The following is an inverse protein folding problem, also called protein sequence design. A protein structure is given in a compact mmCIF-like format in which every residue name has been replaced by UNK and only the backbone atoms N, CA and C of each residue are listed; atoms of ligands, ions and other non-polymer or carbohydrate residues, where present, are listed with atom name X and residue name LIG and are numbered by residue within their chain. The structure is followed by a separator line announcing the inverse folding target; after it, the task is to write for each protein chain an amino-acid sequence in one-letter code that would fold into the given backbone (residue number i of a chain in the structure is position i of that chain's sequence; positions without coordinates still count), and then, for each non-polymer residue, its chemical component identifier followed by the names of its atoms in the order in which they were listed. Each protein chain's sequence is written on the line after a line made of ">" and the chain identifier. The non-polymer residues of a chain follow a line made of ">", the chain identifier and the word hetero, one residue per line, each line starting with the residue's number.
data_IF_515786526313
#
_entry.id   IF_515786526313
#
_cell.length_a   1.000
_cell.length_b   1.000
_cell.length_c   1.000
_cell.angle_alpha   90.00
_cell.angle_beta   90.00
_cell.angle_gamma   90.00
#
_symmetry.space_group_name_H-M   'P 1'
#
loop_
_entity.id
_entity.type
_entity.pdbx_description
1 polymer ?
#
# COMPACT_ATOMS: atom_id res chain seq x y z
N UNK A 1 17.43 -46.07 -15.21
CA UNK A 1 17.91 -44.81 -15.86
C UNK A 1 17.23 -43.70 -15.28
N UNK A 2 18.28 -42.84 -14.67
CA UNK A 2 17.90 -41.77 -14.08
C UNK A 2 17.76 -40.25 -13.90
N UNK A 3 16.72 -39.64 -14.40
CA UNK A 3 16.70 -37.94 -14.26
C UNK A 3 17.68 -37.42 -15.24
N UNK A 4 17.07 -37.25 -16.18
CA UNK A 4 16.96 -36.22 -17.27
C UNK A 4 16.49 -35.06 -17.01
N UNK A 5 16.77 -34.25 -15.61
CA UNK A 5 16.34 -32.88 -15.22
C UNK A 5 16.91 -31.71 -15.88
N UNK A 6 15.80 -31.33 -17.01
CA UNK A 6 14.96 -30.05 -17.73
C UNK A 6 16.80 -28.98 -17.43
N UNK A 7 17.18 -28.89 -18.50
CA UNK A 7 18.22 -28.08 -19.23
C UNK A 7 16.73 -26.93 -19.32
N UNK A 8 17.30 -25.65 -18.55
CA UNK A 8 17.07 -24.57 -18.42
C UNK A 8 17.55 -23.57 -19.65
N UNK A 9 16.14 -23.18 -20.55
CA UNK A 9 16.65 -22.74 -21.91
C UNK A 9 17.84 -21.41 -21.01
N UNK A 10 19.00 -21.57 -21.81
CA UNK A 10 19.83 -19.99 -21.18
C UNK A 10 19.04 -18.71 -21.74
N UNK A 11 18.54 -17.98 -20.81
CA UNK A 11 17.87 -17.00 -21.43
C UNK A 11 18.88 -15.67 -21.84
N UNK A 12 18.42 -15.03 -22.70
CA UNK A 12 19.03 -13.60 -23.83
C UNK A 12 19.77 -12.46 -22.70
N UNK A 13 19.90 -13.02 -21.74
CA UNK A 13 20.75 -11.89 -20.59
C UNK A 13 21.71 -13.15 -19.67
N UNK A 14 22.89 -13.47 -20.29
CA UNK A 14 23.86 -13.91 -19.93
C UNK A 14 24.83 -13.18 -18.69
N UNK A 15 23.70 -12.66 -17.91
CA UNK A 15 24.16 -11.51 -16.72
C UNK A 15 24.97 -13.04 -15.74
N UNK A 16 25.95 -12.23 -15.30
CA UNK A 16 26.73 -13.46 -14.09
C UNK A 16 25.95 -13.23 -12.87
N UNK A 17 25.56 -14.10 -12.43
CA UNK A 17 24.78 -14.00 -11.24
C UNK A 17 25.74 -13.81 -10.18
N UNK A 18 25.38 -13.08 -8.90
CA UNK A 18 26.55 -12.83 -7.90
C UNK A 18 26.90 -14.08 -7.45
N UNK A 19 26.22 -15.24 -7.16
CA UNK A 19 26.88 -16.36 -6.57
C UNK A 19 26.98 -17.42 -7.50
N UNK A 20 27.23 -17.24 -8.82
CA UNK A 20 27.57 -18.35 -9.52
C UNK A 20 28.99 -18.73 -9.23
N UNK A 21 29.45 -20.30 -9.36
CA UNK A 21 30.96 -20.55 -9.36
C UNK A 21 30.80 -21.79 -10.94
N UNK A 22 31.76 -20.76 -11.20
CA UNK A 22 31.87 -21.84 -12.69
C UNK A 22 32.97 -22.85 -12.21
N UNK A 23 33.13 -24.21 -12.66
CA UNK A 23 33.58 -24.92 -12.07
C UNK A 23 34.35 -25.55 -13.98
N UNK A 24 34.36 -25.12 -14.72
CA UNK A 24 34.95 -25.32 -16.22
C UNK A 24 36.32 -24.28 -16.61
N UNK A 25 37.60 -25.19 -16.31
CA UNK A 25 38.70 -24.49 -16.45
C UNK A 25 38.77 -24.20 -18.40
N UNK A 26 38.19 -24.16 -19.07
CA UNK A 26 38.30 -24.14 -20.79
C UNK A 26 38.45 -22.71 -20.72
N UNK A 27 38.41 -21.39 -20.04
CA UNK A 27 38.08 -20.14 -20.82
C UNK A 27 38.66 -19.16 -19.49
N UNK A 28 39.90 -19.30 -18.92
CA UNK A 28 40.11 -17.94 -17.70
C UNK A 28 39.96 -16.68 -17.99
N UNK A 29 40.28 -15.88 -18.89
CA UNK A 29 40.31 -14.54 -19.57
C UNK A 29 38.95 -14.05 -19.28
N UNK A 30 37.64 -14.40 -19.90
CA UNK A 30 36.04 -14.93 -19.65
C UNK A 30 35.98 -14.68 -18.22
N UNK A 31 36.42 -15.63 -17.35
CA UNK A 31 35.89 -16.05 -16.25
C UNK A 31 36.35 -14.64 -15.24
N UNK A 32 37.45 -14.78 -15.77
CA UNK A 32 38.15 -13.35 -14.32
C UNK A 32 37.40 -12.15 -14.94
N UNK A 33 36.86 -11.62 -16.09
CA UNK A 33 36.47 -10.77 -16.49
C UNK A 33 34.91 -10.75 -15.73
N UNK A 34 34.46 -12.01 -15.89
CA UNK A 34 32.77 -12.34 -15.40
C UNK A 34 32.46 -12.16 -13.30
N UNK A 35 33.84 -12.97 -13.06
CA UNK A 35 34.36 -12.75 -11.69
C UNK A 35 35.00 -10.74 -11.42
N UNK A 36 35.53 -10.34 -11.90
CA UNK A 36 35.32 -9.14 -11.97
C UNK A 36 34.36 -7.97 -12.00
N UNK A 37 33.24 -8.67 -12.93
CA UNK A 37 31.80 -7.97 -12.89
C UNK A 37 30.99 -7.96 -12.13
N UNK A 38 31.02 -9.43 -11.01
CA UNK A 38 30.16 -9.73 -10.11
C UNK A 38 31.09 -9.19 -8.37
N UNK A 39 32.29 -9.07 -8.41
CA UNK A 39 33.04 -8.12 -7.75
C UNK A 39 32.19 -6.49 -7.51
N UNK A 40 32.61 -6.08 -8.90
CA UNK A 40 32.17 -4.70 -8.75
C UNK A 40 30.91 -4.44 -8.32
N UNK A 41 29.78 -5.64 -8.98
CA UNK A 41 28.35 -5.28 -8.67
C UNK A 41 28.05 -5.69 -6.78
N UNK A 42 29.21 -5.76 -6.22
CA UNK A 42 28.59 -6.75 -5.01
C UNK A 42 29.29 -5.34 -4.38
N UNK A 43 30.46 -4.24 -4.80
CA UNK A 43 30.65 -3.50 -4.42
C UNK A 43 29.87 -2.05 -4.20
N UNK A 44 29.00 -2.34 -5.83
CA UNK A 44 28.08 -1.11 -6.42
C UNK A 44 27.11 -1.49 -5.40
N UNK A 45 26.40 -2.58 -4.64
CA UNK A 45 25.05 -2.83 -4.15
C UNK A 45 25.33 -1.95 -2.66
N UNK A 46 26.47 -2.46 -2.23
CA UNK A 46 26.98 -1.93 -0.79
C UNK A 46 26.79 -0.17 -0.60
N UNK A 47 27.57 -0.14 -1.60
CA UNK A 47 27.08 1.41 -2.02
C UNK A 47 26.10 2.30 -2.17
N UNK A 48 25.04 1.79 -2.98
CA UNK A 48 24.11 2.14 -3.53
C UNK A 48 23.16 1.84 -2.13
N UNK A 49 23.22 0.75 -1.26
CA UNK A 49 22.58 0.80 -0.16
C UNK A 49 23.19 2.20 1.28
N UNK A 50 24.35 2.34 1.00
CA UNK A 50 24.42 3.47 2.19
C UNK A 50 24.03 4.53 1.76
N UNK A 51 24.33 4.95 0.11
CA UNK A 51 23.59 6.38 -0.59
C UNK A 51 22.07 6.06 -0.92
N UNK A 52 21.61 5.02 -0.79
CA UNK A 52 20.20 5.04 -0.25
C UNK A 52 19.49 5.58 1.17
N UNK A 53 20.33 5.17 2.13
CA UNK A 53 19.91 5.28 3.59
C UNK A 53 20.01 6.86 3.78
N UNK A 54 20.63 7.48 2.93
CA UNK A 54 21.25 8.99 3.10
C UNK A 54 19.82 10.00 2.41
N UNK A 55 20.36 9.58 1.24
CA UNK A 55 19.03 9.69 0.39
C UNK A 55 17.82 9.36 0.55
N UNK A 56 17.26 8.84 1.90
CA UNK A 56 16.00 8.58 2.22
C UNK A 56 15.89 9.67 3.56
N UNK A 57 17.16 9.50 4.51
CA UNK A 57 17.27 10.82 5.66
C UNK A 57 17.54 12.41 4.98
N UNK A 58 17.80 12.64 3.74
CA UNK A 58 17.79 13.74 3.08
C UNK A 58 16.27 14.28 2.61
N UNK A 59 15.74 13.22 2.05
CA UNK A 59 14.69 13.54 1.55
C UNK A 59 13.73 13.83 2.91
N UNK A 60 13.73 12.90 3.96
CA UNK A 60 13.11 13.66 5.14
C UNK A 60 13.20 14.81 5.97
N UNK A 61 14.53 14.82 5.97
CA UNK A 61 14.73 16.06 6.38
C UNK A 61 14.66 17.84 5.84
N UNK A 62 14.10 17.17 3.99
CA UNK A 62 13.53 18.06 3.55
C UNK A 62 12.03 18.12 3.38
N UNK A 63 11.56 17.29 3.47
CA UNK A 63 10.02 17.27 4.36
C UNK A 63 9.46 17.41 5.18
N UNK A 64 10.99 17.88 6.23
CA UNK A 64 10.17 18.43 7.50
C UNK A 64 10.56 19.99 7.36
N UNK A 65 11.71 20.30 6.70
CA UNK A 65 11.87 21.78 6.14
C UNK A 65 10.61 22.44 5.29
N UNK A 66 10.10 21.87 4.39
CA UNK A 66 9.13 22.56 3.51
C UNK A 66 7.98 22.63 3.91
N UNK A 67 7.46 23.77 3.49
CA UNK A 67 5.58 24.51 4.13
C UNK A 67 4.62 23.24 3.65
N UNK A 68 3.55 23.72 4.56
CA UNK A 68 2.52 22.60 4.26
C UNK A 68 1.76 22.79 2.80
N UNK A 69 2.29 24.18 2.64
CA UNK A 69 1.62 24.72 1.20
C UNK A 69 2.08 23.98 0.22
N UNK A 70 3.56 24.05 0.14
CA UNK A 70 4.41 23.14 -0.68
C UNK A 70 4.17 21.45 -1.01
N UNK A 71 4.25 20.85 0.64
CA UNK A 71 4.01 19.83 0.64
C UNK A 71 2.84 19.37 -0.41
N UNK A 72 1.48 19.69 -0.19
CA UNK A 72 0.02 20.00 -0.80
C UNK A 72 0.47 20.11 -2.14
N UNK A 73 1.26 21.10 -2.98
CA UNK A 73 1.33 20.93 -4.22
C UNK A 73 2.19 19.68 -4.71
N UNK A 74 2.95 19.49 -4.31
CA UNK A 74 4.51 18.29 -4.15
C UNK A 74 3.05 16.74 -4.12
N UNK A 75 2.17 16.92 -3.46
CA UNK A 75 1.50 15.43 -2.92
C UNK A 75 0.53 15.26 -4.20
N UNK A 76 0.08 16.80 -4.67
CA UNK A 76 -0.54 17.44 -6.37
C UNK A 76 -0.15 16.12 -7.37
N UNK A 77 1.18 17.16 -7.55
CA UNK A 77 1.84 16.73 -8.77
C UNK A 77 2.38 15.57 -8.85
N UNK A 78 3.15 14.79 -7.41
CA UNK A 78 3.34 13.47 -7.69
C UNK A 78 2.41 12.74 -6.40
N UNK A 79 1.29 12.00 -7.29
CA UNK A 79 0.85 11.63 -6.30
C UNK A 79 0.89 10.22 -6.02
N UNK A 80 0.94 9.66 -4.60
CA UNK A 80 1.89 8.29 -3.93
C UNK A 80 1.04 7.23 -4.96
N UNK A 81 1.99 6.95 -5.51
CA UNK A 81 1.48 5.11 -6.07
C UNK A 81 1.55 4.80 -5.62
N UNK A 82 0.56 3.71 -5.87
CA UNK A 82 0.07 2.37 -4.90
C UNK A 82 0.01 1.60 -5.60
N UNK A 83 1.48 0.50 -6.05
CA UNK A 83 1.23 -0.46 -6.98
C UNK A 83 0.01 -1.69 -6.48
N UNK A 84 0.07 -1.80 -5.37
CA UNK A 84 -0.83 -3.21 -4.92
C UNK A 84 -2.00 -2.95 -4.41
N UNK A 85 -2.29 -1.61 -5.20
CA UNK A 85 -4.09 -1.40 -4.61
C UNK A 85 -5.17 -2.33 -5.93
N UNK A 86 -5.33 -3.09 -5.44
CA UNK A 86 -6.17 -4.01 -5.60
C UNK A 86 -7.70 -3.34 -5.97
N UNK A 87 -8.03 -3.78 -7.48
CA UNK A 87 -9.45 -2.95 -7.94
C UNK A 87 -10.97 -4.00 -7.18
N UNK A 88 -11.41 -2.86 -6.26
CA UNK A 88 -12.02 -3.79 -5.72
C UNK A 88 -13.41 -3.18 -6.28
N UNK A 89 -14.15 -4.46 -6.50
CA UNK A 89 -15.93 -4.54 -7.02
C UNK A 89 -16.85 -3.90 -6.47
N UNK A 90 -17.46 -3.72 -6.69
CA UNK A 90 -19.11 -3.68 -5.96
C UNK A 90 -19.74 -4.92 -5.09
N UNK A 91 -19.66 -4.49 -4.42
CA UNK A 91 -20.26 -6.44 -3.18
C UNK A 91 -21.66 -6.11 -3.58
N UNK A 92 -22.29 -7.49 -3.67
CA UNK A 92 -23.52 -7.84 -3.32
C UNK A 92 -24.20 -7.52 -2.08
N UNK A 93 -25.07 -7.19 -1.59
CA UNK A 93 -25.83 -7.30 -0.52
C UNK A 93 -25.66 -8.67 0.21
N UNK A 94 -25.34 -8.54 1.64
CA UNK A 94 -24.81 -10.06 2.21
C UNK A 94 -23.57 -10.63 2.18
N UNK A 95 -22.89 -10.14 0.48
CA UNK A 95 -21.85 -10.88 0.26
C UNK A 95 -20.75 -10.69 1.52
N UNK A 96 -19.86 -12.20 1.28
CA UNK A 96 -18.48 -12.24 2.40
C UNK A 96 -17.90 -11.77 1.84
N UNK A 97 -16.69 -10.92 2.67
CA UNK A 97 -15.58 -10.28 2.53
C UNK A 97 -14.97 -11.43 2.52
N UNK A 98 -13.89 -11.26 1.40
CA UNK A 98 -12.50 -11.94 2.01
C UNK A 98 -11.41 -11.44 1.53
N UNK A 99 -10.39 -10.86 2.78
CA UNK A 99 -9.15 -10.46 2.86
C UNK A 99 -8.28 -11.03 1.99
N UNK A 100 -7.77 -10.30 1.31
CA UNK A 100 -6.63 -10.83 0.01
C UNK A 100 -5.49 -11.31 0.94
N UNK A 101 -4.74 -10.78 2.09
CA UNK A 101 -3.63 -11.16 3.34
C UNK A 101 -3.20 -9.76 3.27
N UNK A 102 -1.75 -9.62 4.17
CA UNK A 102 -1.14 -8.67 3.86
C UNK A 102 0.32 -8.95 4.08
N UNK A 103 0.52 -10.16 4.17
CA UNK A 103 2.08 -10.97 3.66
C UNK A 103 2.35 -10.99 1.62
N UNK A 104 3.35 -10.94 1.69
CA UNK A 104 3.66 -11.48 0.30
C UNK A 104 3.33 -10.27 -0.63
N UNK A 105 2.99 -8.71 0.03
CA UNK A 105 2.70 -7.68 -0.73
C UNK A 105 3.53 -7.33 -1.75
N UNK A 106 5.16 -7.34 -1.07
CA UNK A 106 6.21 -6.51 -1.61
C UNK A 106 6.26 -7.06 -3.03
N UNK A 107 6.63 -8.46 -3.36
CA UNK A 107 6.60 -9.17 -4.64
C UNK A 107 5.18 -9.04 -5.39
N UNK A 108 5.49 -8.58 -6.17
CA UNK A 108 4.89 -7.84 -7.96
C UNK A 108 3.93 -8.89 -8.60
N UNK A 109 3.94 -10.02 -8.12
CA UNK A 109 3.14 -11.56 -8.37
C UNK A 109 2.16 -10.86 -8.90
N UNK A 110 1.62 -11.58 -10.02
CA UNK A 110 0.61 -11.62 -10.54
C UNK A 110 -0.86 -12.05 -9.79
N UNK A 111 -0.63 -12.94 -9.58
CA UNK A 111 -1.91 -13.73 -8.51
C UNK A 111 -2.70 -12.84 -7.35
N UNK A 112 -1.30 -12.01 -6.87
CA UNK A 112 -2.25 -10.97 -6.00
C UNK A 112 -2.85 -10.07 -6.25
N UNK A 113 -2.70 -9.40 -7.98
CA UNK A 113 -3.49 -8.45 -8.20
C UNK A 113 -4.89 -8.83 -8.64
N UNK A 114 -5.31 -10.51 -8.86
CA UNK A 114 -6.50 -10.47 -9.30
C UNK A 114 -7.49 -10.28 -8.67
N UNK A 115 -8.77 -10.21 -8.82
CA UNK A 115 -9.85 -9.42 -8.22
C UNK A 115 -10.69 -10.64 -7.17
N UNK A 116 -10.55 -10.24 -6.19
CA UNK A 116 -10.71 -10.61 -4.59
C UNK A 116 -12.67 -10.69 -4.77
N UNK A 117 -12.97 -9.90 -5.13
CA UNK A 117 -14.70 -9.25 -4.72
C UNK A 117 -15.45 -9.86 -5.19
N UNK A 118 -15.28 -10.77 -6.66
CA UNK A 118 -16.20 -11.46 -6.98
C UNK A 118 -17.02 -12.32 -6.05
N UNK A 119 -18.37 -12.95 -6.36
CA UNK A 119 -19.23 -13.58 -5.62
C UNK A 119 -18.74 -14.85 -5.29
N UNK A 120 -18.62 -15.15 -4.21
CA UNK A 120 -18.34 -17.11 -4.17
C UNK A 120 -19.85 -17.87 -3.51
N UNK A 121 -20.10 -19.12 -4.02
CA UNK A 121 -20.79 -19.96 -3.58
C UNK A 121 -22.14 -19.87 -3.82
N UNK A 122 -22.54 -19.41 -2.40
CA UNK A 122 -24.06 -18.87 -1.59
C UNK A 122 -24.24 -17.23 -1.97
N UNK A 123 -23.04 -16.51 -2.46
CA UNK A 123 -23.70 -14.90 -2.92
C UNK A 123 -23.78 -15.09 -4.02
N UNK A 124 -23.95 -16.17 -5.08
CA UNK A 124 -24.44 -15.72 -6.68
C UNK A 124 -25.89 -15.42 -6.69
N UNK A 125 -26.65 -15.71 -5.50
CA UNK A 125 -28.30 -15.62 -5.25
C UNK A 125 -28.36 -14.16 -5.07
N UNK A 126 -29.19 -13.58 -5.05
CA UNK A 126 -29.81 -11.69 -4.66
C UNK A 126 -30.12 -12.32 -3.39
N UNK A 127 -29.83 -11.66 -2.62
CA UNK A 127 -30.17 -11.87 -1.04
C UNK A 127 -31.04 -10.66 -0.39
N UNK A 128 -31.44 -10.00 -1.40
CA UNK A 128 -32.25 -8.61 -1.36
C UNK A 128 -33.47 -8.53 -1.51
N UNK A 129 -34.08 -10.23 -2.32
CA UNK A 129 -35.59 -10.35 -2.34
C UNK A 129 -35.86 -10.93 -1.38
N UNK A 130 -35.06 -11.51 -0.48
CA UNK A 130 -35.62 -12.07 1.07
C UNK A 130 -36.07 -11.45 1.46
N UNK A 131 -37.43 -11.96 2.37
CA UNK A 131 -37.93 -11.14 3.61
C UNK A 131 -36.91 -10.03 4.33
N UNK A 132 -37.65 -9.38 5.53
CA UNK A 132 -36.39 -8.58 6.00
C UNK A 132 -35.79 -9.34 6.95
N UNK A 133 -36.82 -10.23 7.65
CA UNK A 133 -36.44 -11.25 8.81
C UNK A 133 -35.49 -12.35 8.24
N UNK A 134 -35.13 -12.45 7.47
CA UNK A 134 -34.02 -13.29 6.05
C UNK A 134 -32.83 -12.36 6.02
N UNK A 135 -33.12 -11.66 5.69
CA UNK A 135 -31.71 -10.54 5.31
C UNK A 135 -30.52 -10.27 6.67
N UNK A 136 -30.30 -11.17 6.89
CA UNK A 136 -29.58 -11.84 8.25
C UNK A 136 -28.55 -12.51 7.97
N UNK A 137 -26.89 -12.36 8.40
CA UNK A 137 -26.28 -13.11 8.24
C UNK A 137 -26.32 -14.36 9.08
N UNK A 138 -25.98 -15.74 9.07
CA UNK A 138 -25.99 -16.91 9.42
C UNK A 138 -27.76 -16.94 9.95
N UNK A 139 -28.95 -16.89 9.38
CA UNK A 139 -30.12 -16.78 9.95
C UNK A 139 -30.16 -18.73 10.36
N UNK A 140 -31.53 -18.63 11.40
CA UNK A 140 -31.54 -19.81 12.05
C UNK A 140 -30.31 -20.50 12.73
N UNK A 141 -29.55 -19.83 12.92
CA UNK A 141 -27.99 -20.28 13.60
C UNK A 141 -28.17 -19.93 14.97
N UNK A 142 -27.91 -20.49 16.09
CA UNK A 142 -28.52 -20.04 17.80
C UNK A 142 -26.69 -19.13 18.08
N UNK A 143 -25.60 -19.08 17.61
CA UNK A 143 -24.49 -18.21 17.50
C UNK A 143 -25.09 -17.01 16.72
N UNK A 144 -26.16 -16.57 16.30
CA UNK A 144 -25.97 -15.25 15.53
C UNK A 144 -26.35 -14.13 16.06
N UNK A 145 -24.87 -13.08 15.61
CA UNK A 145 -25.15 -11.54 16.41
C UNK A 145 -26.53 -10.92 15.70
N UNK A 146 -26.86 -10.08 16.92
CA UNK A 146 -27.84 -9.23 16.90
C UNK A 146 -27.76 -7.87 15.95
N UNK A 147 -26.63 -7.99 15.76
CA UNK A 147 -26.51 -6.81 14.88
C UNK A 147 -26.30 -7.42 13.39
N UNK A 148 -26.89 -6.83 12.52
CA UNK A 148 -26.79 -6.90 10.90
C UNK A 148 -25.82 -6.48 9.93
N UNK A 149 -25.40 -5.56 9.65
CA UNK A 149 -24.51 -4.69 8.82
C UNK A 149 -24.52 -3.58 9.70
N UNK A 150 -22.92 -2.68 9.12
CA UNK A 150 -22.94 -1.31 9.18
C UNK A 150 -23.48 -0.06 8.83
N UNK A 151 -24.35 -0.34 7.66
CA UNK A 151 -25.00 0.45 6.97
C UNK A 151 -26.28 0.92 8.07
N UNK A 152 -26.84 -0.42 8.76
CA UNK A 152 -28.66 -0.38 9.30
C UNK A 152 -27.77 0.14 10.66
N UNK A 153 -26.91 0.16 11.02
CA UNK A 153 -26.21 0.32 12.47
C UNK A 153 -25.25 1.74 12.06
N UNK A 154 -25.70 2.55 10.77
CA UNK A 154 -24.92 3.99 10.71
C UNK A 154 -26.45 4.49 11.09
N UNK A 155 -25.78 5.64 12.42
CA UNK A 155 -26.90 6.65 12.81
C UNK A 155 -26.41 8.55 12.25
N UNK A 156 -25.36 8.11 11.22
CA UNK A 156 -24.82 9.06 10.69
C UNK A 156 -25.97 10.03 9.87
N UNK A 157 -26.42 11.18 9.82
CA UNK A 157 -27.58 11.81 9.45
C UNK A 157 -26.80 12.74 8.24
N UNK A 158 -27.01 12.45 7.28
CA UNK A 158 -26.18 13.16 6.03
C UNK A 158 -26.67 14.32 6.16
N UNK A 159 -27.84 14.58 6.32
CA UNK A 159 -29.12 16.01 6.26
C UNK A 159 -28.93 17.12 7.49
N UNK A 160 -27.69 16.38 8.14
CA UNK A 160 -27.56 17.19 9.33
C UNK A 160 -27.08 18.48 8.90
N UNK A 161 -27.53 19.71 9.59
CA UNK A 161 -27.19 21.17 9.27
C UNK A 161 -25.59 20.73 9.70
N UNK A 162 -25.20 20.11 10.49
CA UNK A 162 -23.65 20.23 11.04
C UNK A 162 -22.86 19.88 10.30
N UNK A 163 -23.24 19.01 9.34
CA UNK A 163 -22.45 18.22 8.12
C UNK A 163 -22.36 18.97 6.97
N UNK A 164 -23.27 19.52 6.67
CA UNK A 164 -23.14 19.83 4.62
C UNK A 164 -21.55 21.32 4.93
N UNK A 165 -21.47 21.61 4.12
CA UNK A 165 -20.11 22.37 3.91
C UNK A 165 -20.47 23.38 2.98
N UNK A 166 -21.80 24.37 3.64
CA UNK A 166 -21.89 25.49 3.72
C UNK A 166 -21.04 26.53 4.23
N UNK A 167 -21.19 27.18 3.05
CA UNK A 167 -20.33 28.84 3.77
C UNK A 167 -20.37 29.01 4.86
N UNK A 168 -21.55 28.90 5.21
CA UNK A 168 -21.75 29.40 7.09
C UNK A 168 -21.75 28.42 8.06
N UNK A 169 -21.69 27.15 7.24
CA UNK A 169 -21.21 26.15 8.11
C UNK A 169 -19.34 26.03 8.64
N UNK A 170 -18.66 26.31 7.57
CA UNK A 170 -17.21 25.97 7.32
C UNK A 170 -16.92 27.54 8.62
N UNK A 171 -17.42 28.68 8.23
CA UNK A 171 -17.48 30.18 9.50
C UNK A 171 -17.71 29.55 10.94
N UNK A 172 -19.01 28.76 11.36
CA UNK A 172 -19.25 29.10 12.55
C UNK A 172 -18.03 27.63 12.66
N UNK A 173 -17.75 26.79 12.17
CA UNK A 173 -16.39 25.50 12.51
C UNK A 173 -15.11 26.72 12.72
N UNK A 174 -15.20 27.05 11.97
CA UNK A 174 -13.88 27.95 12.47
C UNK A 174 -13.96 29.10 13.22
N UNK A 175 -15.30 29.44 13.85
CA UNK A 175 -14.86 30.78 14.52
C UNK A 175 -15.17 30.54 15.62
N UNK A 176 -16.32 29.26 16.14
CA UNK A 176 -17.38 28.71 17.29
C UNK A 176 -16.78 27.71 17.59
N UNK A 177 -16.48 26.95 16.58
CA UNK A 177 -16.19 25.27 17.55
C UNK A 177 -14.87 25.73 17.79
N UNK A 178 -15.25 24.87 19.27
CA UNK A 178 -14.35 24.49 20.24
C UNK A 178 -12.92 23.81 19.55
N UNK A 179 -11.91 24.10 19.80
CA UNK A 179 -10.50 23.26 18.86
C UNK A 179 -9.89 23.50 17.64
N UNK A 180 -10.81 23.94 16.97
CA UNK A 180 -10.61 24.73 15.67
C UNK A 180 -10.40 25.92 15.29
N UNK A 181 -10.03 26.78 16.06
CA UNK A 181 -8.95 28.07 16.50
C UNK A 181 -7.75 27.52 16.36
N UNK A 182 -6.70 27.90 14.89
CA UNK A 182 -5.24 28.28 14.64
C UNK A 182 -5.00 29.25 16.16
N UNK A 183 -4.79 28.57 17.07
CA UNK A 183 -3.99 29.29 18.19
C UNK A 183 -2.83 28.95 18.12
N UNK A 184 -1.91 28.29 17.41
CA UNK A 184 -0.78 27.71 17.36
C UNK A 184 0.11 28.72 16.55
N UNK A 185 1.09 29.65 18.27
CA UNK A 185 2.04 29.97 17.50
C UNK A 185 3.21 29.28 17.06
N UNK A 186 3.95 29.36 16.41
CA UNK A 186 5.31 28.81 16.18
C UNK A 186 6.18 29.11 17.01
N UNK A 187 6.92 28.02 17.34
CA UNK A 187 7.91 28.83 18.84
C UNK A 187 9.01 29.36 17.65
N UNK A 188 9.78 30.78 17.63
CA UNK A 188 10.64 31.56 17.23
C UNK A 188 11.80 30.41 17.50
N UNK A 189 12.08 30.41 16.21
CA UNK A 189 13.90 30.07 16.22
C UNK A 189 15.02 30.94 16.71
N UNK A 190 15.08 30.05 18.33
CA UNK A 190 15.98 30.84 19.14
C UNK A 190 17.73 30.71 18.34
N UNK A 191 18.06 31.34 17.77
CA UNK A 191 19.03 31.44 17.29
C UNK A 191 20.58 31.11 18.14
N UNK A 192 20.83 30.50 18.68
CA UNK A 192 22.22 29.88 19.57
C UNK A 192 22.64 31.11 19.76
N UNK A 193 23.04 32.06 20.46
CA UNK A 193 24.19 32.73 20.33
C UNK A 193 25.68 31.89 20.39
N UNK A 194 26.57 31.56 19.72
CA UNK A 194 27.23 31.39 19.93
C UNK A 194 28.64 31.98 20.89
N UNK A 195 28.93 31.82 21.55
CA UNK A 195 29.96 32.29 22.57
C UNK A 195 31.46 31.47 22.18
#
# INVERSE_FOLDING_TARGET
>A
EIRKDSAKPKGLNDEPALNDVNTDDENDEVEYEAWKLRELKRIKRDREEREALEQERLEIERMRNMTEEDRRQELRNNPKVITNKATKGKYKFMQKYYHRGAFFLDNDNEIFKRDVSAATLEDHFNKTVLPKVMQVKNFGRSGRTKYTHLVDQDTTHFDSPWVSETAQNLKFHNNQAAGMKQLFEKPSVYKRKQT
#
